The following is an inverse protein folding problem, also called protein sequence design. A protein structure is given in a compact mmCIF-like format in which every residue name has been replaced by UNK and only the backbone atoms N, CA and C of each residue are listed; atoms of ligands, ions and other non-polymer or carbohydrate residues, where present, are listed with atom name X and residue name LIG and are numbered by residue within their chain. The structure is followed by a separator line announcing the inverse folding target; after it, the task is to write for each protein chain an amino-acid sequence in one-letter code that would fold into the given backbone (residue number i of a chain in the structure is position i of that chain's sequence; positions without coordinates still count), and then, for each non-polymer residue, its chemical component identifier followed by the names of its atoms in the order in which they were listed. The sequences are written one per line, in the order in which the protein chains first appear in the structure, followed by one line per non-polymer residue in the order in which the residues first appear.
data_IF_578374343883
#
_entry.id   IF_578374343883
#
_cell.length_a   1.000
_cell.length_b   1.000
_cell.length_c   1.000
_cell.angle_alpha   90.00
_cell.angle_beta   90.00
_cell.angle_gamma   90.00
#
_symmetry.space_group_name_H-M   'P 1'
#
loop_
_entity.id
_entity.type
_entity.pdbx_description
1 polymer ?
#
# COMPACT_ATOMS: atom_id res chain seq x y z
N UNK A 1 -6.27 7.22 -0.50
CA UNK A 1 -5.12 7.25 0.69
C UNK A 1 -4.75 6.20 0.74
N UNK A 2 -3.55 6.15 0.03
CA UNK A 2 -2.85 4.63 -0.31
C UNK A 2 -1.18 5.06 0.88
N UNK A 3 -1.55 3.29 1.48
CA UNK A 3 -0.88 3.18 2.67
C UNK A 3 0.42 2.18 2.30
N UNK A 4 1.56 2.86 2.69
CA UNK A 4 2.86 1.56 2.39
C UNK A 4 3.31 1.51 3.73
N UNK A 5 3.94 0.01 4.16
CA UNK A 5 5.20 -0.45 4.74
C UNK A 5 6.26 -1.22 4.56
N UNK A 6 7.36 -0.99 4.95
CA UNK A 6 8.22 -2.31 4.99
C UNK A 6 8.65 -3.12 6.08
N UNK A 7 9.08 -3.73 6.13
CA UNK A 7 9.38 -4.78 7.00
C UNK A 7 8.64 -5.78 8.18
N UNK A 8 8.62 -6.60 8.41
CA UNK A 8 7.88 -7.57 9.15
C UNK A 8 6.39 -8.11 8.41
N UNK A 9 7.00 -9.04 7.36
CA UNK A 9 5.81 -9.49 6.37
C UNK A 9 5.28 -11.04 6.92
N UNK A 10 6.38 -11.95 8.48
CA UNK A 10 6.35 -12.91 8.05
C UNK A 10 4.72 -13.62 8.96
N UNK A 11 4.20 -12.59 9.14
CA UNK A 11 3.08 -13.01 10.05
C UNK A 11 1.58 -13.21 8.94
N UNK A 12 2.05 -13.13 7.61
CA UNK A 12 1.32 -12.63 6.62
C UNK A 12 1.79 -14.20 5.45
N UNK A 13 2.64 -14.69 5.84
CA UNK A 13 3.33 -15.89 5.15
C UNK A 13 4.46 -15.54 4.34
N UNK A 14 4.68 -14.13 4.07
CA UNK A 14 5.82 -13.52 3.53
C UNK A 14 7.35 -13.70 4.00
N UNK A 15 8.51 -13.73 3.64
CA UNK A 15 10.12 -14.15 4.02
C UNK A 15 10.55 -13.25 4.89
N UNK A 16 10.07 -11.87 4.73
CA UNK A 16 10.41 -10.52 5.50
C UNK A 16 10.23 -11.00 7.04
N UNK A 17 11.30 -11.07 7.98
CA UNK A 17 10.78 -11.45 9.35
C UNK A 17 11.83 -10.12 10.18
N UNK A 18 11.93 -9.25 9.64
CA UNK A 18 12.53 -8.03 10.06
C UNK A 18 12.07 -7.49 11.39
N UNK A 19 12.79 -7.23 12.29
CA UNK A 19 11.87 -6.31 13.57
C UNK A 19 11.66 -4.97 13.40
N UNK A 20 12.42 -4.60 12.11
CA UNK A 20 12.45 -2.92 11.95
C UNK A 20 11.40 -2.57 11.03
N UNK A 21 10.40 -1.99 11.42
CA UNK A 21 9.14 -1.50 10.82
C UNK A 21 9.22 0.02 10.70
N UNK A 22 8.52 0.34 9.09
CA UNK A 22 7.99 1.87 8.87
C UNK A 22 7.43 1.80 7.71
N UNK A 23 5.84 2.36 8.47
CA UNK A 23 4.97 2.43 7.46
C UNK A 23 4.46 3.71 7.45
N UNK A 24 3.94 4.39 5.50
CA UNK A 24 3.76 5.46 5.62
C UNK A 24 2.30 5.86 4.48
N UNK A 25 2.27 7.19 3.97
CA UNK A 25 0.78 7.22 3.26
C UNK A 25 1.57 8.09 2.08
N UNK A 26 0.92 8.16 0.76
CA UNK A 26 1.06 8.80 -0.25
C UNK A 26 -0.38 9.42 -0.27
N UNK A 27 0.01 10.84 -0.31
CA UNK A 27 -1.44 11.73 -0.91
C UNK A 27 -1.68 11.82 -2.27
N UNK A 28 -3.13 12.22 -2.69
CA UNK A 28 -3.16 12.72 -4.02
C UNK A 28 -3.08 10.97 -4.85
N UNK A 29 -2.69 9.86 -4.72
CA UNK A 29 -2.40 9.17 -5.44
C UNK A 29 -3.03 8.08 -6.24
N UNK A 30 -3.04 7.96 -7.21
CA UNK A 30 -4.20 7.53 -8.60
C UNK A 30 -3.61 5.87 -8.02
N UNK A 31 -4.86 4.89 -8.17
CA UNK A 31 -4.17 3.12 -7.80
C UNK A 31 -5.12 2.82 -9.31
N UNK A 32 -4.69 2.16 -9.46
CA UNK A 32 -4.49 0.94 -10.49
C UNK A 32 -4.51 -0.28 -10.60
N UNK A 33 -5.39 -0.92 -10.49
CA UNK A 33 -5.29 -2.67 -10.67
C UNK A 33 -6.18 -3.27 -10.94
N UNK A 34 -5.11 -3.85 -12.01
CA UNK A 34 -5.36 -4.72 -12.82
C UNK A 34 -6.34 -4.33 -14.43
N UNK A 35 -5.68 -2.90 -14.51
CA UNK A 35 -6.15 -2.30 -15.19
C UNK A 35 -7.30 -1.07 -15.24
N UNK A 36 -7.94 -1.24 -14.12
CA UNK A 36 -9.00 -0.71 -13.51
C UNK A 36 -8.90 0.62 -12.74
N UNK A 37 -8.85 1.72 -12.79
CA UNK A 37 -8.49 2.98 -11.95
C UNK A 37 -9.63 2.99 -10.89
N UNK A 38 -9.20 2.45 -9.39
CA UNK A 38 -10.05 2.56 -8.49
C UNK A 38 -9.71 4.04 -7.53
N UNK A 39 -8.49 4.45 -7.21
CA UNK A 39 -8.45 5.80 -7.05
C UNK A 39 -7.71 6.98 -7.95
N UNK A 40 -8.85 7.93 -8.09
CA UNK A 40 -8.04 8.78 -9.09
C UNK A 40 -7.33 10.46 -8.06
N UNK A 41 -5.99 10.74 -8.45
CA UNK A 41 -5.63 11.73 -7.49
C UNK A 41 -6.58 11.99 -5.68
N UNK A 42 -6.25 10.40 -5.53
CA UNK A 42 -6.79 10.59 -3.69
C UNK A 42 -8.36 10.11 -3.63
N UNK A 43 -8.90 10.84 -4.79
CA UNK A 43 -10.35 10.29 -4.57
C UNK A 43 -10.62 9.05 -4.60
N UNK A 44 -11.60 8.26 -4.35
CA UNK A 44 -12.24 6.60 -4.84
C UNK A 44 -13.23 7.07 -5.52
N UNK A 45 -12.83 6.41 -7.35
CA UNK A 45 -13.69 6.42 -8.44
C UNK A 45 -14.76 4.97 -7.87
N UNK A 46 -16.12 5.70 -7.92
CA UNK A 46 -17.15 4.27 -7.90
C UNK A 46 -17.54 3.95 -9.16
#
# INVERSE_FOLDING_TARGET
MVSLSIGGNAWAGGANDSSYFFGGFIPGSTVTIDGDTLIEYGTLKH
#
